data_IF_287439760304
#
_entry.id   IF_287439760304
#
_cell.length_a   1.000
_cell.length_b   1.000
_cell.length_c   1.000
_cell.angle_alpha   90.00
_cell.angle_beta   90.00
_cell.angle_gamma   90.00
#
_symmetry.space_group_name_H-M   'P 1'
#
loop_
_entity.id
_entity.type
_entity.pdbx_description
1 polymer ?
#
# COMPACT_ATOMS: atom_id res chain seq x y z
N UNK A 1 17.41 -8.14 -39.56
CA UNK A 1 17.93 -9.59 -39.94
C UNK A 1 16.29 -10.68 -39.56
N UNK A 2 15.73 -10.69 -38.80
CA UNK A 2 14.44 -12.31 -38.07
C UNK A 2 13.83 -11.56 -39.38
N UNK A 3 13.14 -10.29 -39.26
CA UNK A 3 11.97 -10.23 -40.11
C UNK A 3 12.36 -10.37 -41.82
N UNK A 4 13.56 -10.97 -42.13
CA UNK A 4 13.78 -10.91 -43.77
C UNK A 4 13.88 -12.53 -43.87
N UNK A 5 14.12 -13.50 -42.52
CA UNK A 5 14.00 -14.93 -42.47
C UNK A 5 12.83 -14.92 -42.51
N UNK A 6 11.53 -14.22 -41.67
CA UNK A 6 10.39 -14.58 -41.71
C UNK A 6 9.87 -14.61 -43.05
N UNK A 7 10.08 -13.34 -43.45
CA UNK A 7 9.79 -13.05 -45.13
C UNK A 7 10.31 -14.03 -46.17
N UNK A 8 11.60 -14.61 -45.64
CA UNK A 8 11.97 -15.64 -46.80
C UNK A 8 11.20 -17.50 -46.31
N UNK A 9 11.16 -16.95 -45.03
CA UNK A 9 10.35 -18.67 -44.91
C UNK A 9 8.69 -18.36 -44.73
N UNK A 10 8.12 -17.55 -45.70
CA UNK A 10 6.56 -17.27 -45.81
C UNK A 10 6.16 -17.22 -44.64
N UNK A 11 6.07 -16.47 -43.57
CA UNK A 11 5.70 -16.83 -42.20
C UNK A 11 5.00 -15.09 -42.12
N UNK A 12 4.48 -14.88 -40.82
CA UNK A 12 3.83 -13.49 -41.25
C UNK A 12 5.23 -12.36 -40.16
N UNK A 13 5.51 -11.46 -40.31
CA UNK A 13 6.10 -10.89 -40.28
C UNK A 13 6.05 -9.83 -39.09
N UNK A 14 6.56 -10.33 -37.95
CA UNK A 14 6.31 -9.44 -37.20
C UNK A 14 6.77 -8.26 -36.57
N UNK A 15 6.11 -7.22 -36.26
CA UNK A 15 6.38 -5.13 -36.05
C UNK A 15 7.59 -5.63 -35.01
N UNK A 16 8.91 -4.88 -35.50
CA UNK A 16 9.69 -4.51 -34.43
C UNK A 16 9.49 -3.35 -34.05
N UNK A 17 9.45 -3.32 -32.66
CA UNK A 17 10.17 -1.52 -31.93
C UNK A 17 11.43 -1.31 -31.92
N UNK A 18 11.75 -0.48 -32.92
CA UNK A 18 13.21 -0.14 -32.64
C UNK A 18 13.70 1.08 -31.15
N UNK A 19 14.24 0.93 -30.12
CA UNK A 19 14.53 1.75 -29.31
C UNK A 19 15.68 2.80 -29.81
N UNK A 20 15.11 3.57 -29.71
CA UNK A 20 16.10 5.15 -30.86
C UNK A 20 17.06 5.45 -29.88
N UNK A 21 16.45 5.53 -28.01
CA UNK A 21 17.73 5.78 -27.09
C UNK A 21 17.39 5.17 -25.93
N UNK A 22 18.12 4.55 -24.97
CA UNK A 22 17.89 4.69 -23.96
C UNK A 22 19.09 5.20 -22.61
N UNK A 23 18.69 5.49 -21.63
CA UNK A 23 19.58 6.36 -20.62
C UNK A 23 19.01 5.79 -19.11
N UNK A 24 19.98 4.44 -18.24
CA UNK A 24 19.61 4.42 -16.67
C UNK A 24 18.93 5.52 -16.18
N UNK A 25 18.35 5.40 -14.95
CA UNK A 25 18.35 6.69 -13.83
C UNK A 25 19.24 7.01 -13.48
N UNK A 26 19.83 5.51 -12.93
CA UNK A 26 20.99 6.43 -12.11
C UNK A 26 21.98 7.38 -13.42
N UNK A 27 22.66 6.59 -14.38
CA UNK A 27 23.48 7.75 -15.28
C UNK A 27 22.51 9.27 -15.85
N UNK A 28 20.83 9.15 -15.91
CA UNK A 28 20.57 10.09 -15.72
C UNK A 28 20.55 11.12 -14.59
N UNK A 29 20.20 10.54 -13.72
CA UNK A 29 20.48 11.90 -12.68
C UNK A 29 21.90 12.50 -12.19
N UNK A 30 22.98 11.63 -12.91
CA UNK A 30 24.38 12.33 -12.48
C UNK A 30 24.79 13.08 -13.17
N UNK A 31 23.73 13.59 -14.24
CA UNK A 31 24.06 14.38 -15.22
C UNK A 31 23.77 15.98 -14.44
N UNK A 32 22.73 16.19 -13.33
CA UNK A 32 22.57 17.37 -12.79
C UNK A 32 23.74 17.53 -11.81
N UNK A 33 24.03 19.16 -12.24
CA UNK A 33 25.17 19.73 -11.07
C UNK A 33 25.08 19.52 -9.54
N UNK A 34 23.71 19.47 -9.17
CA UNK A 34 23.74 19.49 -7.69
C UNK A 34 22.45 18.38 -7.84
N UNK A 35 22.10 17.44 -7.01
CA UNK A 35 21.40 16.48 -6.36
C UNK A 35 20.90 16.14 -5.16
N UNK A 36 19.82 16.20 -5.07
CA UNK A 36 19.08 15.83 -3.63
C UNK A 36 17.83 15.21 -3.61
N UNK A 37 17.27 14.67 -2.71
CA UNK A 37 16.48 13.59 -2.08
C UNK A 37 15.81 13.51 -1.31
N UNK A 38 14.10 13.57 -1.05
CA UNK A 38 13.70 13.22 0.21
C UNK A 38 12.89 11.96 0.02
N UNK A 39 12.75 11.08 1.04
CA UNK A 39 12.18 10.42 1.30
C UNK A 39 11.99 9.46 2.95
N UNK A 40 10.75 9.36 3.40
CA UNK A 40 10.70 8.46 5.02
C UNK A 40 11.35 7.61 4.94
N UNK A 41 12.31 6.61 4.09
CA UNK A 41 12.38 5.32 4.26
C UNK A 41 14.57 5.38 3.62
N UNK A 42 15.12 6.07 3.55
CA UNK A 42 16.39 6.25 3.18
C UNK A 42 16.96 5.30 3.65
N UNK A 43 17.02 5.27 5.09
CA UNK A 43 18.21 4.89 6.72
C UNK A 43 19.21 3.42 5.70
N UNK A 44 18.22 2.36 5.41
CA UNK A 44 18.30 1.19 5.44
C UNK A 44 19.59 1.53 3.76
N UNK A 45 19.09 1.86 2.95
CA UNK A 45 19.57 2.28 1.41
C UNK A 45 20.66 3.22 1.65
N UNK A 46 21.36 3.81 2.65
CA UNK A 46 22.53 4.75 2.62
C UNK A 46 23.62 4.53 2.11
N UNK A 47 24.05 3.13 1.99
CA UNK A 47 25.40 2.85 1.09
C UNK A 47 24.86 3.06 -0.47
N UNK A 48 23.95 2.68 -0.64
CA UNK A 48 23.40 2.31 -2.33
C UNK A 48 23.27 3.84 -2.89
N UNK A 49 22.73 4.86 -1.88
CA UNK A 49 22.70 6.58 -1.98
C UNK A 49 24.22 6.94 -2.25
N UNK A 50 25.04 6.66 -1.48
CA UNK A 50 26.25 7.15 -1.32
C UNK A 50 27.36 6.56 -2.95
N UNK A 51 27.30 5.18 -2.82
CA UNK A 51 27.79 4.25 -3.87
C UNK A 51 27.86 4.95 -5.25
N UNK A 52 26.31 5.35 -5.69
CA UNK A 52 25.71 5.37 -6.89
C UNK A 52 25.95 6.93 -7.20
N UNK A 53 25.27 7.46 -6.24
CA UNK A 53 25.17 8.89 -6.33
C UNK A 53 25.64 10.09 -5.73
N UNK A 54 26.71 9.42 -4.57
CA UNK A 54 27.24 10.44 -3.80
C UNK A 54 26.41 11.46 -3.21
N UNK A 55 25.71 10.48 -2.57
CA UNK A 55 24.76 11.24 -1.62
C UNK A 55 24.60 10.78 -0.18
N UNK A 56 24.72 11.18 0.64
CA UNK A 56 24.31 11.19 2.02
C UNK A 56 23.42 10.91 2.41
N UNK A 57 22.55 10.65 3.40
CA UNK A 57 21.50 10.00 3.92
C UNK A 57 21.56 10.96 5.59
N UNK A 58 20.73 11.83 5.67
CA UNK A 58 20.73 12.61 7.21
C UNK A 58 19.33 12.09 7.31
N UNK A 59 19.04 11.60 8.58
CA UNK A 59 17.98 11.35 9.19
C UNK A 59 17.10 12.46 9.77
N UNK A 60 16.18 12.79 9.45
CA UNK A 60 15.76 14.06 10.32
C UNK A 60 14.36 13.94 11.06
N UNK A 61 14.93 14.21 12.57
CA UNK A 61 13.78 13.80 13.39
C UNK A 61 12.40 14.22 13.15
N UNK A 62 11.74 13.63 13.83
CA UNK A 62 9.86 13.76 13.09
C UNK A 62 9.18 14.93 14.45
N UNK A 63 8.80 16.18 13.66
CA UNK A 63 8.37 17.02 14.16
C UNK A 63 7.21 16.73 15.80
N UNK A 64 6.58 15.09 16.23
CA UNK A 64 6.47 15.18 16.70
C UNK A 64 6.48 14.12 17.44
N UNK A 65 6.62 13.03 18.43
CA UNK A 65 6.99 11.64 18.74
C UNK A 65 5.96 10.77 17.98
N UNK A 66 6.68 9.56 17.68
CA UNK A 66 6.20 8.97 16.80
C UNK A 66 5.52 7.97 17.93
N UNK A 67 4.05 7.43 18.35
CA UNK A 67 3.30 6.55 19.11
C UNK A 67 2.55 5.55 18.24
N UNK A 68 3.16 5.53 16.80
CA UNK A 68 2.49 4.42 16.22
C UNK A 68 2.93 2.68 16.78
N UNK A 69 2.10 2.13 16.81
CA UNK A 69 2.33 0.33 17.60
C UNK A 69 2.82 -0.37 16.52
N UNK A 70 3.63 -0.75 16.09
CA UNK A 70 4.06 -1.41 15.02
C UNK A 70 4.06 -3.14 16.00
N UNK A 71 3.37 -4.03 14.97
CA UNK A 71 3.03 -5.41 15.75
C UNK A 71 3.88 -6.40 14.66
N UNK A 72 4.17 -7.33 15.70
CA UNK A 72 5.52 -8.57 14.87
C UNK A 72 4.43 -9.00 13.57
N UNK A 73 5.28 -9.51 12.81
CA UNK A 73 4.60 -10.16 11.88
C UNK A 73 3.54 -11.64 11.96
N UNK A 74 2.52 -11.90 11.52
CA UNK A 74 2.28 -13.05 11.68
C UNK A 74 1.97 -13.76 10.23
N UNK A 75 3.04 -14.93 10.79
CA UNK A 75 3.00 -16.18 9.86
C UNK A 75 2.20 -17.26 9.74
N UNK A 76 1.41 -17.86 8.66
CA UNK A 76 0.53 -18.51 8.88
C UNK A 76 1.37 -20.13 7.92
N UNK A 77 0.81 -21.02 7.89
CA UNK A 77 0.77 -22.13 7.47
C UNK A 77 0.73 -22.11 5.72
N UNK A 78 -0.38 -21.76 5.51
CA UNK A 78 -1.15 -21.57 4.42
C UNK A 78 -1.87 -20.32 4.20
N UNK A 79 -2.71 -20.06 2.86
CA UNK A 79 -2.87 -18.82 2.55
C UNK A 79 -4.34 -18.77 3.12
N UNK A 80 -4.85 -19.87 2.59
CA UNK A 80 -6.48 -19.92 3.51
C UNK A 80 -6.80 -19.87 5.18
N UNK A 81 -5.77 -20.03 5.74
CA UNK A 81 -5.62 -19.53 6.99
C UNK A 81 -5.83 -18.33 7.09
N UNK A 82 -4.27 -17.78 6.54
CA UNK A 82 -3.78 -16.15 6.72
C UNK A 82 -5.29 -15.55 6.67
N UNK A 83 -6.10 -15.69 5.11
CA UNK A 83 -7.08 -14.70 5.41
C UNK A 83 -8.27 -15.38 5.76
N UNK A 84 -8.63 -16.03 6.38
CA UNK A 84 -9.23 -16.75 7.68
C UNK A 84 -9.31 -15.58 8.88
N UNK A 85 -7.89 -15.41 9.31
CA UNK A 85 -7.44 -14.53 10.47
C UNK A 85 -7.24 -13.26 10.04
N UNK A 86 -7.02 -12.91 8.62
CA UNK A 86 -7.03 -11.54 8.33
C UNK A 86 -8.56 -10.66 8.36
N UNK A 87 -9.56 -11.70 7.64
CA UNK A 87 -10.84 -11.54 7.66
C UNK A 87 -11.54 -10.52 9.36
N UNK A 88 -11.41 -12.31 9.88
CA UNK A 88 -11.82 -11.63 11.42
C UNK A 88 -10.89 -10.19 11.68
N UNK A 89 -9.82 -10.22 11.41
CA UNK A 89 -9.14 -8.68 12.08
C UNK A 89 -9.70 -7.71 11.40
N UNK A 90 -9.55 -7.94 9.91
CA UNK A 90 -10.53 -6.50 9.53
C UNK A 90 -11.97 -6.78 9.74
N UNK A 91 -12.77 -7.09 10.15
CA UNK A 91 -14.16 -7.15 10.57
C UNK A 91 -14.55 -6.73 11.91
N UNK A 92 -13.85 -7.03 13.28
CA UNK A 92 -13.41 -6.55 14.63
C UNK A 92 -12.89 -5.11 14.30
N UNK A 93 -12.09 -4.88 13.60
CA UNK A 93 -11.64 -3.78 13.33
C UNK A 93 -12.53 -2.56 12.97
N UNK A 94 -13.12 -2.73 11.58
CA UNK A 94 -14.65 -2.18 11.24
C UNK A 94 -15.21 -2.49 12.15
N UNK A 95 -15.98 -3.33 12.75
CA UNK A 95 -16.52 -3.22 13.78
C UNK A 95 -16.82 -1.99 14.90
N UNK A 96 -15.73 -1.96 15.41
CA UNK A 96 -15.10 -1.03 16.43
C UNK A 96 -15.31 0.03 16.08
N UNK A 97 -15.15 0.54 14.57
CA UNK A 97 -15.31 2.02 14.04
C UNK A 97 -13.96 2.28 13.26
N UNK A 98 -12.70 1.27 13.25
CA UNK A 98 -11.42 1.61 13.14
C UNK A 98 -11.06 1.65 11.65
N UNK A 99 -10.51 3.00 11.13
CA UNK A 99 -10.43 3.50 9.67
C UNK A 99 -9.25 1.99 9.24
N UNK A 100 -9.44 1.39 7.87
CA UNK A 100 -8.25 0.28 7.57
C UNK A 100 -7.85 0.58 6.31
N UNK A 101 -6.57 0.75 6.26
CA UNK A 101 -5.63 0.65 4.70
C UNK A 101 -5.00 -0.67 4.60
N UNK A 102 -5.28 -1.54 3.53
CA UNK A 102 -4.92 -3.06 3.37
C UNK A 102 -4.21 -2.82 1.91
N UNK A 103 -2.56 -3.14 2.08
CA UNK A 103 -1.85 -3.33 0.91
C UNK A 103 -1.78 -4.54 0.84
N UNK A 104 -1.87 -4.76 -0.86
CA UNK A 104 -1.13 -5.86 -1.56
C UNK A 104 -0.33 -5.49 -2.52
N UNK A 105 0.44 -6.52 -2.95
CA UNK A 105 1.36 -6.73 -4.16
C UNK A 105 1.18 -6.58 -5.36
N UNK A 106 -0.35 -7.12 -5.81
CA UNK A 106 -1.15 -7.39 -7.58
C UNK A 106 -2.22 -7.04 -7.00
N UNK A 107 -2.68 -7.09 -8.30
CA UNK A 107 -4.15 -6.34 -8.70
C UNK A 107 -5.20 -7.89 -8.12
N UNK A 108 -5.04 -9.05 -8.41
CA UNK A 108 -5.40 -10.16 -8.57
C UNK A 108 -5.76 -10.19 -6.85
N UNK A 109 -4.99 -10.53 -5.77
CA UNK A 109 -5.05 -10.07 -4.45
C UNK A 109 -5.95 -8.78 -4.12
N UNK A 110 -5.86 -7.73 -4.79
CA UNK A 110 -6.75 -6.37 -4.25
C UNK A 110 -8.39 -7.09 -4.44
N UNK A 111 -8.41 -7.82 -5.98
CA UNK A 111 -9.84 -8.30 -6.27
C UNK A 111 -10.52 -9.32 -5.49
N UNK A 112 -9.75 -10.41 -4.98
CA UNK A 112 -9.81 -11.29 -3.78
C UNK A 112 -10.42 -10.57 -2.49
N UNK A 113 -9.71 -9.67 -1.92
CA UNK A 113 -10.18 -9.04 -0.73
C UNK A 113 -11.33 -7.86 -1.17
N UNK A 114 -11.05 -7.49 -1.75
CA UNK A 114 -12.57 -6.76 -2.15
C UNK A 114 -14.01 -7.78 -2.20
N UNK A 115 -13.88 -8.65 -3.10
CA UNK A 115 -15.14 -9.67 -2.60
C UNK A 115 -15.19 -10.42 -1.38
N UNK A 116 -14.11 -10.48 -0.85
CA UNK A 116 -14.36 -10.92 0.46
C UNK A 116 -15.02 -9.42 1.37
N UNK A 117 -14.92 -8.38 0.85
CA UNK A 117 -15.01 -7.75 1.84
C UNK A 117 -16.84 -7.51 1.54
N UNK A 118 -17.11 -7.25 0.23
CA UNK A 118 -18.25 -7.22 -0.57
C UNK A 118 -19.35 -8.78 0.12
N UNK A 119 -18.82 -9.83 0.71
CA UNK A 119 -19.60 -11.22 1.12
C UNK A 119 -19.85 -10.45 2.70
N UNK A 120 -19.15 -9.69 3.15
CA UNK A 120 -19.20 -9.43 4.39
C UNK A 120 -19.92 -8.05 4.91
N UNK A 121 -20.52 -7.68 3.28
CA UNK A 121 -21.52 -6.19 3.21
C UNK A 121 -20.21 -4.96 3.91
N UNK A 122 -19.50 -5.13 3.72
CA UNK A 122 -18.23 -3.95 4.21
C UNK A 122 -18.01 -3.01 3.01
N UNK A 123 -18.37 -1.70 3.23
CA UNK A 123 -18.15 -0.60 2.26
C UNK A 123 -16.91 -0.61 2.26
N UNK A 124 -16.38 -0.72 1.04
CA UNK A 124 -14.79 -0.08 0.79
C UNK A 124 -14.19 0.39 -0.33
N UNK A 125 -12.89 0.74 -0.85
CA UNK A 125 -12.63 1.63 -2.23
C UNK A 125 -11.23 0.60 -2.38
N UNK A 126 -10.84 0.33 -3.67
CA UNK A 126 -9.40 0.05 -4.19
C UNK A 126 -8.88 0.60 -5.56
N UNK A 127 -7.69 0.91 -4.74
CA UNK A 127 -6.98 1.43 -5.66
C UNK A 127 -5.82 0.54 -6.20
N UNK A 128 -5.63 1.24 -7.79
CA UNK A 128 -4.43 0.55 -8.90
C UNK A 128 -3.91 0.98 -9.10
N UNK A 129 -3.36 2.27 -8.54
CA UNK A 129 -2.57 3.38 -9.33
C UNK A 129 -2.54 3.67 -10.80
N UNK A 130 -4.39 3.68 -11.05
CA UNK A 130 -4.26 3.74 -12.74
C UNK A 130 -5.02 5.46 -12.49
N UNK A 131 -5.38 5.91 -12.04
CA UNK A 131 -6.14 7.29 -11.58
C UNK A 131 -5.55 7.99 -10.42
N UNK A 132 -4.38 8.83 -10.80
CA UNK A 132 -4.26 9.39 -9.39
C UNK A 132 -4.93 10.64 -8.76
N UNK A 133 -5.60 11.33 -9.50
CA UNK A 133 -6.13 12.49 -9.06
C UNK A 133 -7.29 11.76 -8.05
N UNK A 134 -8.28 10.64 -8.87
CA UNK A 134 -9.46 9.90 -8.22
C UNK A 134 -8.90 9.23 -6.79
N UNK A 135 -7.86 8.75 -6.71
CA UNK A 135 -7.16 7.76 -6.10
C UNK A 135 -6.93 8.67 -4.85
N UNK A 136 -5.97 10.13 -4.93
CA UNK A 136 -5.78 10.88 -4.20
C UNK A 136 -7.12 11.38 -2.79
N UNK A 137 -8.25 11.51 -3.63
CA UNK A 137 -9.42 11.83 -3.05
C UNK A 137 -9.68 10.79 -2.46
N UNK A 138 -9.86 9.77 -2.85
CA UNK A 138 -10.31 8.58 -2.00
C UNK A 138 -9.57 8.07 -0.46
N UNK A 139 -7.82 8.24 -0.84
CA UNK A 139 -6.80 8.30 0.13
C UNK A 139 -7.52 9.25 1.21
N UNK A 140 -7.57 10.50 1.00
CA UNK A 140 -7.78 11.62 1.92
C UNK A 140 -9.00 10.88 2.84
N UNK A 141 -10.04 10.51 2.55
CA UNK A 141 -11.01 10.09 3.08
C UNK A 141 -11.00 8.85 4.01
N UNK A 142 -9.60 8.07 3.42
CA UNK A 142 -9.37 6.72 4.45
C UNK A 142 -8.97 6.65 5.63
N UNK A 143 -9.10 7.99 6.73
CA UNK A 143 -9.06 8.00 7.92
C UNK A 143 -10.22 8.25 8.69
N UNK A 144 -10.99 8.14 7.83
CA UNK A 144 -12.50 8.80 8.42
C UNK A 144 -13.11 6.89 9.55
N UNK A 145 -14.26 7.39 10.11
CA UNK A 145 -15.32 6.14 10.79
C UNK A 145 -15.42 5.00 10.27
N UNK A 146 -15.03 3.98 10.47
CA UNK A 146 -14.99 3.03 9.14
C UNK A 146 -14.86 3.00 7.76
N UNK A 147 -14.21 3.55 7.23
CA UNK A 147 -12.90 3.80 6.03
C UNK A 147 -12.42 2.69 6.20
N UNK A 148 -13.01 1.92 4.73
CA UNK A 148 -11.84 0.33 4.31
C UNK A 148 -11.19 1.02 3.04
N UNK A 149 -9.86 1.04 3.02
CA UNK A 149 -9.52 1.19 1.90
C UNK A 149 -8.35 -0.07 1.38
N UNK A 150 -8.27 -0.44 0.25
CA UNK A 150 -7.23 -1.40 -0.29
C UNK A 150 -6.71 -0.97 -1.41
N UNK A 151 -5.07 -1.17 -1.46
CA UNK A 151 -4.40 -0.06 -1.88
C UNK A 151 -3.27 -1.04 -3.05
N UNK A 152 -3.20 -1.19 -3.86
CA UNK A 152 -2.13 -1.93 -5.01
C UNK A 152 -1.16 -1.53 -4.88
N UNK A 153 0.29 -2.00 -4.66
CA UNK A 153 1.82 -1.66 -5.01
C UNK A 153 1.76 0.37 -4.42
N UNK A 154 1.41 0.47 -3.31
CA UNK A 154 1.41 2.10 -2.50
C UNK A 154 0.82 2.83 -3.15
N UNK A 155 -0.73 2.20 -4.33
CA UNK A 155 -1.32 3.06 -4.54
C UNK A 155 -1.77 4.25 -3.78
N UNK A 156 -1.70 5.38 -4.19
CA UNK A 156 -2.11 6.75 -3.18
C UNK A 156 -1.08 7.23 -2.45
N UNK A 157 0.41 7.04 -2.80
CA UNK A 157 1.48 7.60 -2.87
C UNK A 157 1.47 9.17 -2.60
N UNK A 158 1.78 9.91 -1.62
CA UNK A 158 2.23 10.97 -1.26
C UNK A 158 0.84 11.51 -1.09
N UNK A 159 -0.10 11.29 -0.67
CA UNK A 159 -1.57 11.76 -0.03
C UNK A 159 -1.55 11.51 1.23
N UNK A 160 -1.57 12.57 2.10
CA UNK A 160 -1.67 12.20 4.00
C UNK A 160 -3.01 11.95 4.07
N UNK A 161 -2.82 10.98 4.57
CA UNK A 161 -4.59 10.08 5.39
C UNK A 161 -4.31 10.67 6.94
N UNK A 162 -5.37 11.84 6.94
CA UNK A 162 -5.95 12.64 7.92
C UNK A 162 -6.86 11.79 9.06
N UNK A 163 -6.31 11.77 10.24
CA UNK A 163 -7.67 11.31 10.59
C UNK A 163 -9.08 12.05 10.68
N UNK A 164 -9.97 11.47 11.14
CA UNK A 164 -11.35 12.23 11.80
C UNK A 164 -11.08 12.83 13.21
N UNK A 165 -11.70 13.71 13.26
CA UNK A 165 -11.30 14.78 14.47
C UNK A 165 -12.59 13.90 15.51
N UNK A 166 -11.58 13.64 16.61
CA UNK A 166 -12.64 12.83 17.80
C UNK A 166 -12.94 11.33 17.64
N UNK A 167 -11.85 10.87 16.81
CA UNK A 167 -12.42 9.51 16.18
C UNK A 167 -11.21 8.30 17.17
N UNK A 168 -10.15 8.83 17.84
CA UNK A 168 -9.90 8.31 18.93
C UNK A 168 -10.95 8.11 20.12
N UNK A 169 -11.65 8.74 20.79
CA UNK A 169 -12.58 8.87 21.94
C UNK A 169 -13.61 7.91 21.65
N UNK A 170 -13.94 7.43 20.21
CA UNK A 170 -15.24 7.06 19.31
C UNK A 170 -14.33 5.82 19.69
N UNK A 171 -13.18 5.52 19.16
CA UNK A 171 -12.49 4.09 19.31
C UNK A 171 -12.83 3.33 20.40
N UNK A 172 -12.28 4.67 20.92
CA UNK A 172 -11.91 3.82 22.85
C UNK A 172 -13.04 3.41 23.44
N UNK A 173 -14.06 3.94 23.34
CA UNK A 173 -15.16 3.74 23.41
C UNK A 173 -16.22 2.50 23.11
N UNK A 174 -16.17 2.37 21.76
CA UNK A 174 -16.55 1.15 21.46
C UNK A 174 -15.80 -0.14 21.46
N UNK A 175 -14.31 -0.04 21.53
CA UNK A 175 -13.31 -1.10 22.04
C UNK A 175 -13.83 -1.65 23.62
N UNK A 176 -14.44 -0.74 24.28
CA UNK A 176 -14.44 -0.91 26.00
C UNK A 176 -16.00 -1.67 25.62
N UNK A 177 -16.74 -1.21 24.87
CA UNK A 177 -17.87 -1.74 24.94
C UNK A 177 -18.08 -3.23 24.18
N UNK A 178 -16.95 -3.71 23.47
CA UNK A 178 -16.77 -4.55 22.41
C UNK A 178 -16.17 -5.71 23.76
N UNK A 179 -15.18 -5.31 24.66
CA UNK A 179 -14.42 -6.19 25.63
C UNK A 179 -15.82 -6.77 26.57
N UNK A 180 -16.56 -5.60 27.12
CA UNK A 180 -17.56 -6.04 28.08
C UNK A 180 -18.45 -6.92 27.36
N UNK A 181 -19.03 -6.72 25.87
CA UNK A 181 -19.93 -7.95 25.70
C UNK A 181 -19.29 -9.19 25.36
N UNK A 182 -18.01 -9.60 25.18
CA UNK A 182 -17.38 -10.63 25.40
C UNK A 182 -17.11 -11.31 26.53
N UNK A 183 -16.71 -10.33 27.64
CA UNK A 183 -16.94 -10.97 29.02
C UNK A 183 -17.99 -11.54 29.47
N UNK A 184 -19.10 -10.89 29.19
CA UNK A 184 -20.71 -11.04 29.67
C UNK A 184 -21.00 -12.62 28.87
N UNK A 185 -20.60 -12.64 27.87
CA UNK A 185 -20.88 -13.64 27.00
C UNK A 185 -19.97 -15.01 27.32
N UNK A 186 -18.99 -14.91 27.95
CA UNK A 186 -18.35 -16.36 27.94
C UNK A 186 -18.59 -16.70 29.53
N UNK A 187 -19.62 -15.79 30.63
CA UNK A 187 -20.13 -15.91 32.03
C UNK A 187 -21.26 -16.85 31.88
N UNK A 188 -22.13 -16.78 30.41
CA UNK A 188 -23.14 -17.86 30.44
C UNK A 188 -22.96 -19.12 30.01
#
# INVERSE_FOLDING_TARGET
MHQAIEAKEGVKIQKESKTLATITYQNFFKQYVKLGGMTGTALTEGEEFEKIYELSVLEIPTNRPTIRVDRNDKVYYNEAIKWKFVKQHIKFAHDIGQPILIGTANIATSEYVSRTLEKDAINHYVLNAKFHEQEAHIVSQAGKYKSVVVATNMAGRGTDIKLESGLNDTLANNYAKWIKKQVLTEKK
#
